data_IF_469264687792
#
_entry.id   IF_469264687792
#
_cell.length_a   1.000
_cell.length_b   1.000
_cell.length_c   1.000
_cell.angle_alpha   90.00
_cell.angle_beta   90.00
_cell.angle_gamma   90.00
#
_symmetry.space_group_name_H-M   'P 1'
#
loop_
_entity.id
_entity.type
_entity.pdbx_description
1 polymer ?
#
# COMPACT_ATOMS: atom_id res chain seq x y z
N UNK A 1 13.38 9.31 3.82
CA UNK A 1 12.32 8.91 3.02
C UNK A 1 11.01 8.19 3.40
N UNK A 2 10.10 8.12 2.59
CA UNK A 2 9.20 7.84 3.18
C UNK A 2 8.85 6.56 1.85
N UNK A 3 8.56 5.68 2.38
CA UNK A 3 8.34 3.98 1.80
C UNK A 3 7.52 3.76 1.51
N UNK A 4 6.78 3.15 0.55
CA UNK A 4 5.48 3.04 0.00
C UNK A 4 5.38 1.65 -0.60
N UNK A 5 4.61 0.47 -0.32
CA UNK A 5 3.77 -0.16 -0.95
C UNK A 5 2.67 -0.46 -1.31
N UNK A 6 2.60 -0.90 -2.89
CA UNK A 6 0.77 -1.04 -3.20
C UNK A 6 0.70 -2.18 -3.40
N UNK A 7 -0.33 -2.77 -2.59
CA UNK A 7 -0.71 -4.06 -2.99
C UNK A 7 -1.97 -3.91 -3.74
N UNK A 8 -1.72 -4.28 -5.33
CA UNK A 8 -2.26 -4.76 -6.38
C UNK A 8 -1.96 -3.82 -7.77
N UNK A 9 -1.78 -4.15 -8.40
CA UNK A 9 -1.18 -3.20 -9.94
C UNK A 9 -2.20 -3.40 -11.13
N UNK A 10 -3.65 -3.05 -10.63
CA UNK A 10 -4.94 -2.99 -11.63
C UNK A 10 -4.75 -1.19 -11.78
N UNK A 11 -6.34 -1.49 -12.70
CA UNK A 11 -6.05 0.11 -13.07
C UNK A 11 -6.18 1.19 -11.85
N UNK A 12 -6.38 0.49 -10.62
CA UNK A 12 -6.20 2.00 -9.68
C UNK A 12 -4.53 2.00 -9.30
N UNK A 13 -4.27 0.64 -8.59
CA UNK A 13 -3.05 0.47 -8.52
C UNK A 13 -2.07 1.25 -9.12
N UNK A 14 -2.14 0.47 -11.24
CA UNK A 14 -0.98 1.17 -11.63
C UNK A 14 -1.23 3.23 -11.98
N UNK A 15 -2.68 3.34 -12.02
CA UNK A 15 -2.71 4.64 -11.17
C UNK A 15 -2.12 5.47 -10.50
N UNK A 16 -1.71 4.79 -8.93
CA UNK A 16 -1.05 5.32 -8.13
C UNK A 16 0.39 5.17 -8.07
N UNK A 17 0.77 4.39 -8.83
CA UNK A 17 2.06 4.11 -9.40
C UNK A 17 2.81 4.88 -10.24
N UNK A 18 2.16 5.80 -11.44
CA UNK A 18 2.26 6.44 -12.31
C UNK A 18 2.00 7.71 -11.47
N UNK A 19 1.58 8.46 -10.83
CA UNK A 19 0.85 9.16 -9.82
C UNK A 19 2.20 9.59 -8.79
N UNK A 20 2.74 8.57 -8.26
CA UNK A 20 3.48 8.96 -7.06
C UNK A 20 5.07 8.99 -8.19
N UNK A 21 4.96 8.46 -9.12
CA UNK A 21 6.31 9.02 -10.13
C UNK A 21 6.51 9.74 -11.03
N UNK A 22 5.52 10.11 -11.23
CA UNK A 22 5.43 11.84 -12.34
C UNK A 22 5.64 12.54 -11.82
N UNK A 23 4.99 12.84 -10.66
CA UNK A 23 4.63 13.76 -9.59
C UNK A 23 5.71 13.69 -8.01
N UNK A 24 6.52 12.70 -8.33
CA UNK A 24 7.34 12.73 -7.07
C UNK A 24 7.73 14.24 -6.56
N UNK A 25 8.05 14.92 -7.40
CA UNK A 25 8.99 16.31 -6.62
C UNK A 25 7.56 16.56 -5.99
N UNK A 26 6.79 17.88 -6.62
CA UNK A 26 5.47 17.83 -5.68
C UNK A 26 5.26 17.12 -4.50
N UNK A 27 5.03 15.67 -4.99
CA UNK A 27 4.45 14.90 -3.76
C UNK A 27 5.46 14.82 -2.58
N UNK A 28 6.80 14.53 -3.17
CA UNK A 28 8.14 14.95 -1.73
C UNK A 28 7.71 16.10 -0.95
N UNK A 29 7.54 17.07 -1.87
CA UNK A 29 7.75 18.59 -1.09
C UNK A 29 6.79 19.09 -0.36
N UNK A 30 5.17 18.32 -0.53
CA UNK A 30 4.31 18.52 0.29
C UNK A 30 4.19 17.61 1.43
N UNK A 31 4.83 16.34 1.05
CA UNK A 31 5.27 15.31 2.60
C UNK A 31 6.09 16.06 3.36
N UNK A 32 7.31 16.92 3.09
CA UNK A 32 8.53 17.47 3.68
C UNK A 32 9.95 16.25 4.04
N UNK A 33 9.18 15.05 2.86
CA UNK A 33 10.02 14.00 2.61
C UNK A 33 10.11 13.22 1.40
N UNK A 34 11.55 12.85 0.94
CA UNK A 34 10.59 11.93 -0.66
C UNK A 34 10.05 11.09 0.04
N UNK A 35 8.91 10.84 -1.07
CA UNK A 35 8.41 9.32 -0.67
C UNK A 35 8.57 8.53 -2.47
N UNK A 36 8.77 7.10 -1.64
CA UNK A 36 9.34 6.23 -2.58
C UNK A 36 8.59 5.38 -3.28
N UNK A 37 7.91 4.51 -3.92
CA UNK A 37 7.25 3.11 -4.33
C UNK A 37 8.56 2.40 -4.11
N UNK A 38 8.57 2.00 -3.14
CA UNK A 38 9.83 0.92 -3.29
C UNK A 38 9.37 -0.65 -3.53
N UNK A 39 7.62 -0.95 -3.24
CA UNK A 39 6.82 -2.00 -3.59
C UNK A 39 5.86 -2.09 -4.25
N UNK A 40 6.20 -2.92 -5.31
CA UNK A 40 4.33 -2.87 -5.94
C UNK A 40 4.15 -4.60 -5.75
N UNK A 41 3.13 -5.31 -5.09
CA UNK A 41 2.80 -6.69 -4.80
C UNK A 41 1.94 -7.58 -5.76
N UNK A 42 1.79 -8.21 -7.25
CA UNK A 42 0.91 -8.17 -7.69
C UNK A 42 1.09 -9.77 -7.74
N UNK A 43 0.38 -10.88 -8.33
CA UNK A 43 0.83 -12.04 -8.19
C UNK A 43 1.04 -12.27 -10.02
N UNK A 44 0.67 -11.02 -10.59
CA UNK A 44 1.38 -11.31 -12.72
C UNK A 44 2.41 -10.90 -13.01
N UNK A 45 2.58 -11.47 -13.99
CA UNK A 45 3.66 -10.80 -14.79
C UNK A 45 3.52 -9.73 -15.89
N UNK A 46 4.55 -8.96 -16.05
CA UNK A 46 3.99 -7.99 -16.77
C UNK A 46 5.19 -7.91 -17.73
N UNK A 47 4.59 -6.84 -18.87
CA UNK A 47 6.15 -6.92 -19.96
C UNK A 47 7.21 -6.60 -19.41
N UNK A 48 8.46 -6.86 -20.16
CA UNK A 48 9.72 -6.71 -19.61
C UNK A 48 9.98 -5.06 -19.75
N UNK A 49 9.27 -4.07 -20.38
CA UNK A 49 9.32 -3.02 -20.74
C UNK A 49 8.91 -2.08 -19.70
N UNK A 50 7.82 -2.76 -18.51
CA UNK A 50 6.90 -2.11 -17.94
C UNK A 50 8.25 -1.97 -16.53
N UNK A 51 7.66 -0.19 -16.20
CA UNK A 51 8.42 -0.11 -14.88
C UNK A 51 8.01 -0.41 -13.84
N UNK A 52 7.10 -1.00 -13.58
CA UNK A 52 7.06 -1.43 -12.40
C UNK A 52 7.59 -2.86 -12.16
N UNK A 53 8.64 -3.41 -12.89
CA UNK A 53 8.92 -4.59 -13.18
C UNK A 53 9.96 -4.20 -11.94
N UNK A 54 10.71 -2.97 -11.78
CA UNK A 54 11.96 -2.44 -11.20
C UNK A 54 11.74 -2.67 -9.52
N UNK A 55 10.08 -2.68 -9.31
CA UNK A 55 9.42 -2.54 -7.69
C UNK A 55 8.52 -4.06 -7.73
N UNK A 56 8.59 -4.62 -8.67
CA UNK A 56 7.25 -5.71 -8.83
C UNK A 56 8.23 -6.83 -7.82
N UNK A 57 7.28 -7.15 -6.08
CA UNK A 57 7.21 -8.26 -6.13
C UNK A 57 6.17 -9.11 -5.60
N UNK A 58 6.12 -10.53 -5.48
CA UNK A 58 5.02 -11.51 -5.40
C UNK A 58 4.70 -12.14 -4.36
N UNK A 59 5.46 -11.54 -3.31
CA UNK A 59 5.42 -12.35 -1.55
C UNK A 59 4.90 -11.30 -0.85
N UNK A 60 3.89 -10.86 -0.25
CA UNK A 60 3.03 -9.97 0.63
C UNK A 60 4.32 -9.81 1.89
N UNK A 61 5.02 -11.04 2.21
CA UNK A 61 6.05 -11.36 3.33
C UNK A 61 7.03 -10.29 3.07
N UNK A 62 7.33 -9.67 1.82
CA UNK A 62 8.14 -8.64 1.48
C UNK A 62 8.38 -7.95 2.15
N UNK A 63 6.97 -7.38 2.11
CA UNK A 63 6.46 -6.13 2.31
C UNK A 63 6.26 -5.85 3.57
N UNK A 64 5.37 -6.63 4.22
CA UNK A 64 5.28 -6.60 6.12
C UNK A 64 6.25 -6.98 6.59
N UNK A 65 7.33 -7.64 6.68
CA UNK A 65 8.54 -7.96 7.03
C UNK A 65 9.58 -6.68 7.41
N UNK A 66 9.49 -5.94 6.05
CA UNK A 66 10.49 -4.54 5.64
C UNK A 66 10.28 -3.70 7.02
N UNK A 67 11.01 -3.75 8.19
CA UNK A 67 10.93 -1.86 8.71
C UNK A 67 11.09 -0.79 8.16
N UNK A 68 11.08 -0.70 6.84
CA UNK A 68 11.23 0.88 6.12
C UNK A 68 10.11 0.79 5.46
N UNK A 69 9.41 -0.03 5.24
CA UNK A 69 7.91 -0.07 4.67
C UNK A 69 6.97 0.78 5.92
N UNK A 70 6.42 2.04 5.15
CA UNK A 70 5.91 2.84 6.35
C UNK A 70 4.51 3.29 5.92
N UNK A 71 4.23 3.37 4.84
CA UNK A 71 2.87 3.57 4.25
C UNK A 71 2.35 2.03 2.94
N UNK A 72 1.09 1.90 3.62
CA UNK A 72 0.76 1.10 2.47
C UNK A 72 -0.54 0.99 1.39
N UNK A 73 -0.40 1.04 0.44
CA UNK A 73 -1.74 1.07 -0.26
C UNK A 73 -2.29 -0.10 -1.08
N UNK A 74 -3.82 -0.19 -0.27
CA UNK A 74 -4.37 -1.52 -0.83
C UNK A 74 -5.15 -0.92 -1.48
N UNK A 75 -5.22 -1.39 -2.75
CA UNK A 75 -6.16 -1.31 -4.19
C UNK A 75 -6.33 -2.63 -5.24
N UNK A 76 -6.64 -3.83 -4.06
CA UNK A 76 -6.94 -5.31 -4.15
C UNK A 76 -8.53 -5.52 -4.59
N UNK A 77 -9.05 -5.05 -3.82
CA UNK A 77 -10.40 -5.24 -3.96
C UNK A 77 -11.08 -6.50 -2.91
N UNK A 78 -12.34 -6.60 -2.51
CA UNK A 78 -12.65 -7.85 -2.13
C UNK A 78 -12.20 -8.18 -0.34
N UNK A 79 -12.93 -8.99 0.70
CA UNK A 79 -12.38 -9.30 1.93
C UNK A 79 -10.85 -9.85 2.01
N UNK A 80 -11.01 -10.85 0.77
CA UNK A 80 -9.69 -11.68 1.31
C UNK A 80 -8.86 -11.61 0.11
N UNK A 81 -7.29 -11.45 0.38
CA UNK A 81 -6.40 -11.23 0.88
C UNK A 81 -6.49 -10.21 1.95
N UNK A 82 -7.27 -9.20 1.15
CA UNK A 82 -6.70 -7.48 1.98
C UNK A 82 -7.11 -7.44 3.12
N UNK A 83 -7.94 -8.22 3.57
CA UNK A 83 -8.41 -8.40 5.64
C UNK A 83 -7.40 -8.64 6.25
N UNK A 84 -6.52 -9.44 5.86
CA UNK A 84 -5.62 -10.29 6.76
C UNK A 84 -4.21 -9.70 6.68
N UNK A 85 -4.00 -9.16 5.09
CA UNK A 85 -3.29 -8.40 4.90
C UNK A 85 -2.96 -7.23 5.10
N UNK A 86 -3.64 -6.16 5.49
CA UNK A 86 -3.83 -4.93 5.77
C UNK A 86 -4.06 -5.21 7.53
N UNK A 87 -4.62 -6.08 8.31
CA UNK A 87 -4.70 -6.19 9.64
C UNK A 87 -2.85 -6.55 10.28
N UNK A 88 -2.40 -7.21 9.36
CA UNK A 88 -0.50 -7.59 9.71
C UNK A 88 0.20 -6.39 9.76
N UNK A 89 -0.19 -5.45 8.61
CA UNK A 89 0.48 -4.13 8.15
C UNK A 89 0.35 -2.83 9.44
N UNK A 90 -0.82 -3.01 9.63
CA UNK A 90 -1.17 -2.59 11.26
C UNK A 90 -0.74 -2.31 12.50
N UNK A 91 -0.59 -3.73 12.71
CA UNK A 91 0.05 -4.63 13.52
C UNK A 91 1.47 -4.40 13.58
N UNK A 92 2.00 -4.49 12.45
CA UNK A 92 3.77 -3.80 12.57
C UNK A 92 3.89 -2.12 12.62
N UNK A 93 2.81 -1.74 12.83
CA UNK A 93 2.99 0.00 12.85
C UNK A 93 3.15 0.78 11.29
N UNK A 94 2.56 -0.17 10.48
CA UNK A 94 2.42 0.37 8.84
C UNK A 94 0.84 0.81 9.15
N UNK A 95 0.59 2.23 8.06
CA UNK A 95 0.15 2.88 8.04
C UNK A 95 -0.63 2.25 6.82
N UNK A 96 -1.66 2.20 6.64
CA UNK A 96 -2.86 1.63 5.00
C UNK A 96 -4.06 2.48 4.88
N UNK A 97 -3.83 2.69 3.36
CA UNK A 97 -4.59 3.82 2.70
C UNK A 97 -5.54 2.29 2.13
N UNK A 98 -6.60 2.89 2.01
CA UNK A 98 -7.60 1.53 0.95
C UNK A 98 -8.59 2.47 0.37
N UNK A 99 -8.36 1.82 -0.93
CA UNK A 99 -9.89 2.28 -1.67
C UNK A 99 -10.87 0.96 -2.04
N UNK A 100 -11.01 0.00 -0.58
CA UNK A 100 -11.65 -1.31 -1.02
C UNK A 100 -13.20 -0.88 0.23
N UNK A 101 -14.21 -0.58 -0.57
CA UNK A 101 -15.54 -0.37 0.26
C UNK A 101 -16.02 -1.52 1.00
N UNK A 102 -15.71 -2.44 0.23
CA UNK A 102 -16.37 -3.84 0.86
C UNK A 102 -15.67 -3.86 1.92
N UNK A 103 -14.14 -3.56 2.45
CA UNK A 103 -13.68 -4.46 3.34
C UNK A 103 -14.14 -3.08 4.72
N UNK A 104 -14.03 -2.30 4.00
CA UNK A 104 -14.49 -0.81 4.93
C UNK A 104 -15.84 -0.74 5.40
N UNK A 105 -16.28 -1.47 4.95
CA UNK A 105 -17.60 -1.71 5.27
C UNK A 105 -18.48 -3.00 6.30
N UNK A 106 -17.32 -4.32 6.04
CA UNK A 106 -17.51 -5.16 7.03
C UNK A 106 -16.17 -4.81 8.45
N UNK A 107 -15.08 -4.62 7.78
CA UNK A 107 -14.08 -4.76 8.94
C UNK A 107 -13.81 -2.95 9.13
N UNK A 108 -14.20 -2.10 9.08
CA UNK A 108 -13.36 -0.73 8.97
C UNK A 108 -13.37 -0.39 10.06
N UNK A 109 -14.33 -0.51 11.57
CA UNK A 109 -14.63 -0.05 12.80
C UNK A 109 -13.49 -0.90 13.55
N UNK A 110 -12.75 -2.32 13.15
CA UNK A 110 -12.23 -2.93 13.75
C UNK A 110 -10.53 -2.77 13.58
N UNK A 111 -10.41 -2.53 12.28
CA UNK A 111 -9.51 -1.87 11.62
C UNK A 111 -8.77 -0.56 12.30
N UNK A 112 -9.60 0.31 12.01
CA UNK A 112 -9.23 1.43 13.12
C UNK A 112 -9.09 1.46 14.40
N UNK A 113 -9.62 0.74 15.05
CA UNK A 113 -9.19 0.16 16.44
C UNK A 113 -7.37 -0.49 16.57
N UNK A 114 -7.56 -1.05 15.49
CA UNK A 114 -6.19 -1.60 15.35
C UNK A 114 -5.45 -1.10 15.05
N UNK A 115 -5.64 -0.52 13.90
CA UNK A 115 -4.31 1.10 14.16
C UNK A 115 -4.10 1.99 14.95
N UNK A 116 -4.86 2.34 15.67
CA UNK A 116 -4.86 3.30 16.86
C UNK A 116 -3.84 2.26 17.99
N UNK A 117 -4.01 1.13 18.11
CA UNK A 117 -3.63 0.27 19.07
C UNK A 117 -2.04 0.09 18.86
N UNK A 118 -1.50 0.26 17.91
CA UNK A 118 -0.20 0.51 16.98
C UNK A 118 0.36 1.69 16.14
N UNK A 119 -0.09 2.85 16.88
CA UNK A 119 0.31 4.08 16.08
C UNK A 119 0.23 3.98 14.53
N UNK A 120 -0.58 3.37 14.40
CA UNK A 120 -0.63 3.16 12.77
C UNK A 120 -1.94 4.36 12.65
N UNK A 121 -1.73 4.75 11.22
CA UNK A 121 -3.51 5.50 10.63
C UNK A 121 -4.13 4.44 9.66
N UNK A 122 -5.30 4.53 9.49
CA UNK A 122 -6.26 3.67 8.40
C UNK A 122 -7.17 4.73 7.84
N UNK A 123 -6.45 5.13 6.51
CA UNK A 123 -7.28 5.86 5.48
C UNK A 123 -8.22 5.32 4.96
N UNK A 124 -9.67 5.73 4.32
CA UNK A 124 -10.28 5.08 3.46
C UNK A 124 -11.28 6.47 3.02
N UNK A 125 -11.63 6.14 1.74
CA UNK A 125 -12.92 6.96 1.23
C UNK A 125 -14.37 6.40 1.35
#
# INVERSE_FOLDING_TARGET
>A
MINVAILGYGTVGSGVFEVIKTNNEMISKKAGKKVHVKYVLDKREFPADDPVNEVLCHNFETIVSDPEISIVVEVLGGIEPSYTWVSQCLKRGKSVCTSNKELVAKHGAELLALAAENNANFFFE
#
